data_IF_241561923661
#
_entry.id   IF_241561923661
#
_cell.length_a   1.000
_cell.length_b   1.000
_cell.length_c   1.000
_cell.angle_alpha   90.00
_cell.angle_beta   90.00
_cell.angle_gamma   90.00
#
_symmetry.space_group_name_H-M   'P 1'
#
loop_
_entity.id
_entity.type
_entity.pdbx_description
1 polymer ?
#
# COMPACT_ATOMS: atom_id res chain seq x y z
N UNK A 1 17.61 3.31 12.35
CA UNK A 1 15.75 3.69 12.15
C UNK A 1 15.33 2.98 11.68
N UNK A 2 14.14 2.21 12.62
CA UNK A 2 13.41 0.89 12.49
C UNK A 2 12.49 1.48 11.21
N UNK A 3 12.28 0.60 10.77
CA UNK A 3 11.64 1.04 9.10
C UNK A 3 10.00 1.06 9.74
N UNK A 4 9.61 2.06 9.96
CA UNK A 4 7.87 2.30 10.48
C UNK A 4 7.57 2.07 9.14
N UNK A 5 6.66 0.82 8.76
CA UNK A 5 5.36 1.08 7.86
C UNK A 5 4.49 1.36 8.65
N UNK A 6 3.77 2.32 7.79
CA UNK A 6 2.54 2.63 8.12
C UNK A 6 1.58 2.01 7.35
N UNK A 7 0.29 1.63 7.52
CA UNK A 7 -0.98 1.05 6.90
C UNK A 7 -1.67 2.66 6.27
N UNK A 8 -1.40 3.28 5.43
CA UNK A 8 -2.52 3.95 4.73
C UNK A 8 -3.79 3.78 4.26
N UNK A 9 -4.72 4.50 4.70
CA UNK A 9 -6.56 4.42 4.41
C UNK A 9 -6.33 5.06 2.84
N UNK A 10 -6.38 4.36 1.34
CA UNK A 10 -6.45 4.50 0.31
C UNK A 10 -7.76 5.28 0.10
N UNK A 11 -8.77 4.85 0.41
CA UNK A 11 -10.02 5.97 0.78
C UNK A 11 -9.82 6.90 1.11
N UNK A 12 -8.89 7.87 1.51
CA UNK A 12 -8.24 8.71 2.03
C UNK A 12 -8.12 10.00 0.75
N UNK A 13 -9.45 11.03 0.18
CA UNK A 13 -9.62 12.20 -0.56
C UNK A 13 -7.95 12.99 -0.14
N UNK A 14 -7.23 13.14 -1.68
CA UNK A 14 -6.08 14.21 -1.34
C UNK A 14 -6.75 15.52 -1.38
N UNK A 15 -6.02 16.37 -0.30
CA UNK A 15 -5.91 17.63 -0.33
C UNK A 15 -6.36 18.50 -1.33
N UNK A 16 -5.58 18.00 -2.65
CA UNK A 16 -5.52 18.63 -3.99
C UNK A 16 -5.71 17.54 -4.81
N UNK A 17 -6.34 18.12 -6.09
CA UNK A 17 -6.64 17.57 -7.28
C UNK A 17 -5.41 17.40 -7.91
N UNK A 18 -5.10 16.02 -8.88
CA UNK A 18 -6.32 15.32 -9.31
C UNK A 18 -6.22 13.93 -7.66
N UNK A 19 -7.63 13.62 -7.60
CA UNK A 19 -7.52 12.23 -6.57
C UNK A 19 -6.59 11.18 -7.34
N UNK A 20 -5.90 10.51 -6.75
CA UNK A 20 -5.28 9.08 -7.46
C UNK A 20 -6.54 8.18 -7.36
N UNK A 21 -7.59 8.32 -6.97
CA UNK A 21 -9.10 7.51 -7.29
C UNK A 21 -9.46 7.47 -8.73
N UNK A 22 -8.93 9.11 -9.10
CA UNK A 22 -10.22 9.54 -10.77
C UNK A 22 -8.98 8.43 -11.50
N UNK A 23 -7.43 8.75 -11.11
CA UNK A 23 -6.66 7.73 -12.38
C UNK A 23 -6.79 6.75 -12.54
N UNK A 24 -7.20 5.90 -11.50
CA UNK A 24 -7.21 3.90 -11.62
C UNK A 24 -8.24 3.71 -11.82
N UNK A 25 -8.87 2.96 -12.97
CA UNK A 25 -9.86 2.68 -13.49
C UNK A 25 -10.16 1.31 -12.25
N UNK A 26 -11.72 1.55 -12.05
CA UNK A 26 -12.38 0.02 -11.16
C UNK A 26 -11.98 -1.01 -11.60
N UNK A 27 -11.76 -1.33 -12.86
CA UNK A 27 -11.44 -2.78 -13.52
C UNK A 27 -9.58 -3.10 -13.20
N UNK A 28 -9.07 -1.72 -13.05
CA UNK A 28 -7.53 -2.14 -12.70
C UNK A 28 -6.84 -2.85 -12.17
N UNK A 29 -5.85 -3.97 -12.55
CA UNK A 29 -5.19 -5.24 -12.02
C UNK A 29 -4.59 -4.50 -10.45
N UNK A 30 -4.02 -3.19 -10.24
CA UNK A 30 -4.21 -2.90 -8.97
C UNK A 30 -5.13 -2.66 -7.48
N UNK A 31 -6.31 -3.10 -8.01
CA UNK A 31 -7.09 -3.42 -7.12
C UNK A 31 -7.11 -4.53 -6.83
N UNK A 32 -7.05 -6.08 -7.44
CA UNK A 32 -6.62 -7.24 -6.75
C UNK A 32 -5.51 -7.40 -6.50
N UNK A 33 -4.43 -6.59 -6.77
CA UNK A 33 -2.70 -6.80 -5.92
C UNK A 33 -3.62 -6.39 -5.32
N UNK A 34 -3.90 -4.94 -4.42
CA UNK A 34 -4.04 -4.17 -3.08
C UNK A 34 -4.85 -5.70 -1.80
N UNK A 35 -6.11 -5.81 -2.47
CA UNK A 35 -7.17 -7.16 -2.06
C UNK A 35 -6.29 -8.23 -1.89
N UNK A 36 -5.53 -8.81 -2.62
CA UNK A 36 -4.28 -9.81 -2.09
C UNK A 36 -2.98 -9.98 -1.14
N UNK A 37 -2.88 -8.28 -1.05
CA UNK A 37 -1.99 -8.52 0.23
C UNK A 37 -2.43 -8.22 1.21
N UNK A 38 -3.62 -7.39 1.13
CA UNK A 38 -4.67 -7.48 2.31
C UNK A 38 -5.00 -8.19 3.24
N UNK A 39 -4.96 -9.76 2.69
CA UNK A 39 -4.67 -10.76 2.53
C UNK A 39 -3.83 -12.30 3.29
N UNK A 40 -2.84 -11.14 2.67
CA UNK A 40 -1.87 -12.09 3.25
C UNK A 40 -1.05 -11.77 4.83
N UNK A 41 -0.55 -12.90 5.12
CA UNK A 41 -0.02 -13.21 6.62
C UNK A 41 1.25 -12.00 6.77
N UNK A 42 1.40 -10.73 6.67
CA UNK A 42 2.49 -10.49 6.70
C UNK A 42 3.68 -10.66 7.63
N UNK A 43 3.69 -10.83 8.98
CA UNK A 43 3.90 -11.53 9.96
C UNK A 43 5.08 -12.64 9.77
N UNK A 44 4.96 -13.61 8.96
CA UNK A 44 5.75 -14.12 8.12
C UNK A 44 6.83 -13.80 7.07
N UNK A 45 6.80 -12.61 6.94
CA UNK A 45 8.24 -11.58 6.47
C UNK A 45 9.44 -11.46 7.26
N UNK A 46 10.49 -11.37 6.57
CA UNK A 46 11.23 -11.03 7.45
C UNK A 46 11.78 -9.85 6.43
N UNK A 47 11.80 -8.41 7.77
CA UNK A 47 12.45 -7.04 7.70
C UNK A 47 13.83 -7.38 7.32
N UNK A 48 14.69 -6.12 6.70
CA UNK A 48 16.10 -5.93 7.32
C UNK A 48 15.65 -4.80 7.81
N UNK A 49 15.61 -4.58 9.22
CA UNK A 49 15.95 -3.23 10.23
C UNK A 49 17.22 -2.62 9.89
N UNK A 50 18.35 -2.89 9.20
CA UNK A 50 19.17 -2.45 9.05
C UNK A 50 19.44 -1.46 7.94
N UNK A 51 18.82 -1.93 7.20
CA UNK A 51 19.08 -1.05 5.81
C UNK A 51 19.98 -1.70 4.83
N UNK A 52 21.06 -2.52 5.01
CA UNK A 52 22.00 -3.12 4.37
C UNK A 52 21.61 -3.52 3.46
N UNK A 53 21.57 -3.66 1.95
CA UNK A 53 21.55 -4.31 0.79
C UNK A 53 22.76 -5.19 0.42
#
# INVERSE_FOLDING_TARGET
MAQRFKTIDRNTPLLLPPDLRDWVAQDDLVHFVIHAVERLPLSAFAVNSKGCG
#
